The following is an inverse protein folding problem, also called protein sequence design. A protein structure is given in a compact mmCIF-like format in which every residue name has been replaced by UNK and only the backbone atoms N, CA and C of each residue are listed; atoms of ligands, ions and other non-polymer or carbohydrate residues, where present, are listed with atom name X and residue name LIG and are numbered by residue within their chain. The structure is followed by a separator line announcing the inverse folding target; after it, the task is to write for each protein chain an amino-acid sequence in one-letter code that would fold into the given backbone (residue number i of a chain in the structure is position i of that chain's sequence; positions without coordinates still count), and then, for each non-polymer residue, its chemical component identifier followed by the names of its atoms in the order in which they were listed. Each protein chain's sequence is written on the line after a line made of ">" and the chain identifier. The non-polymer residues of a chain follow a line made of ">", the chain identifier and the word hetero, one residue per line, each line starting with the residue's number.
data_IF_200444971386
#
_entry.id   IF_200444971386
#
_cell.length_a   1.000
_cell.length_b   1.000
_cell.length_c   1.000
_cell.angle_alpha   90.00
_cell.angle_beta   90.00
_cell.angle_gamma   90.00
#
_symmetry.space_group_name_H-M   'P 1'
#
loop_
_entity.id
_entity.type
_entity.pdbx_description
1 polymer ?
#
# COMPACT_ATOMS: atom_id res chain seq x y z
N UNK A 1 -21.59 34.96 1.75
CA UNK A 1 -20.27 35.38 3.02
C UNK A 1 -19.84 33.65 3.61
N UNK A 2 -19.57 32.72 3.88
CA UNK A 2 -19.49 31.82 4.38
C UNK A 2 -19.84 31.77 5.82
N UNK A 3 -20.87 30.93 6.10
CA UNK A 3 -20.97 31.04 7.21
C UNK A 3 -20.13 31.12 8.32
N UNK A 4 -20.00 31.84 9.26
CA UNK A 4 -19.36 31.56 10.57
C UNK A 4 -19.21 30.58 11.43
N UNK A 5 -18.05 29.83 11.39
CA UNK A 5 -18.04 28.72 12.07
C UNK A 5 -18.38 29.21 13.83
N UNK A 6 -19.19 28.12 13.95
CA UNK A 6 -20.24 29.08 15.23
C UNK A 6 -19.40 27.44 16.31
N UNK A 7 -18.32 28.43 17.67
CA UNK A 7 -18.04 27.99 18.60
C UNK A 7 -18.83 27.30 20.02
N UNK A 8 -19.90 27.55 19.70
CA UNK A 8 -20.97 27.42 21.15
C UNK A 8 -21.47 25.66 20.55
N UNK A 9 -21.63 25.66 19.50
CA UNK A 9 -21.56 24.10 18.41
C UNK A 9 -20.81 23.31 19.12
N UNK A 10 -19.48 23.48 18.81
CA UNK A 10 -18.59 22.54 19.17
C UNK A 10 -18.59 21.89 20.46
N UNK A 11 -19.33 22.75 21.70
CA UNK A 11 -18.76 22.73 22.74
C UNK A 11 -19.69 21.36 22.93
N UNK A 12 -20.99 21.29 22.34
CA UNK A 12 -21.92 20.12 22.81
C UNK A 12 -21.24 19.10 22.59
N UNK A 13 -20.03 18.39 21.91
CA UNK A 13 -19.53 17.22 21.78
C UNK A 13 -18.39 17.08 23.08
N UNK A 14 -17.57 18.34 23.85
CA UNK A 14 -16.76 17.93 24.66
C UNK A 14 -18.02 17.20 26.21
N UNK A 15 -17.92 15.38 25.57
CA UNK A 15 -18.15 15.16 26.86
C UNK A 15 -17.53 16.09 28.19
N UNK A 16 -18.40 16.22 28.91
CA UNK A 16 -18.17 16.34 30.43
C UNK A 16 -17.95 15.30 30.93
N UNK A 17 -16.80 14.97 30.97
CA UNK A 17 -16.64 13.04 31.89
C UNK A 17 -16.60 13.14 33.29
N UNK A 18 -18.03 13.07 34.08
CA UNK A 18 -17.64 13.07 35.42
C UNK A 18 -16.50 12.13 35.67
N UNK A 19 -15.62 12.90 36.83
CA UNK A 19 -14.70 12.23 37.49
C UNK A 19 -15.26 11.28 37.92
N UNK A 20 -15.02 10.23 37.55
CA UNK A 20 -15.32 8.48 38.01
C UNK A 20 -14.09 8.10 38.67
N UNK A 21 -14.31 7.80 39.74
CA UNK A 21 -13.09 7.65 40.62
C UNK A 21 -12.92 5.97 39.41
N UNK A 22 -11.48 5.54 39.50
CA UNK A 22 -10.88 4.77 38.60
C UNK A 22 -11.63 3.37 38.94
N UNK A 23 -12.37 2.98 38.24
CA UNK A 23 -13.16 1.52 38.21
C UNK A 23 -11.91 0.86 37.77
N UNK A 24 -12.20 -0.55 38.40
CA UNK A 24 -11.20 -1.18 37.03
C UNK A 24 -11.74 -1.51 36.04
N UNK A 25 -10.89 -1.29 34.72
CA UNK A 25 -11.53 -1.17 33.43
C UNK A 25 -11.69 -2.46 33.20
N UNK A 26 -13.20 -2.96 32.22
CA UNK A 26 -13.02 -4.23 31.75
C UNK A 26 -12.22 -4.19 30.97
N UNK A 27 -11.12 -5.23 30.94
CA UNK A 27 -10.13 -6.17 29.65
C UNK A 27 -11.13 -5.75 28.12
N UNK A 28 -10.52 -4.81 27.73
CA UNK A 28 -11.22 -4.80 26.34
C UNK A 28 -10.68 -5.86 25.46
N UNK A 29 -11.61 -6.45 25.02
CA UNK A 29 -11.63 -7.53 24.30
C UNK A 29 -9.99 -7.13 23.12
N UNK A 30 -9.37 -7.89 22.98
CA UNK A 30 -8.01 -7.83 22.43
C UNK A 30 -8.50 -7.19 21.12
N UNK A 31 -8.14 -6.09 20.89
CA UNK A 31 -8.77 -5.99 19.08
C UNK A 31 -7.42 -6.68 18.61
N UNK A 32 -9.01 -6.91 17.27
CA UNK A 32 -8.63 -8.34 16.80
C UNK A 32 -7.24 -7.67 16.07
N UNK A 33 -6.00 -8.01 15.90
CA UNK A 33 -4.88 -7.43 16.25
C UNK A 33 -4.40 -8.05 14.77
N UNK A 34 -4.73 -7.09 13.47
CA UNK A 34 -4.58 -6.66 11.86
C UNK A 34 -3.62 -7.55 11.67
N UNK A 35 -3.58 -8.40 10.97
CA UNK A 35 -2.41 -9.00 10.34
C UNK A 35 -1.11 -8.67 10.09
N UNK A 36 -0.33 -8.77 10.98
CA UNK A 36 0.94 -8.09 11.03
C UNK A 36 1.05 -7.50 9.31
N UNK A 37 1.13 -6.46 8.92
CA UNK A 37 1.99 -5.57 7.68
C UNK A 37 3.33 -5.84 7.98
N UNK A 38 3.96 -7.30 7.42
CA UNK A 38 5.37 -7.29 7.38
C UNK A 38 5.52 -6.18 6.46
N UNK A 39 6.44 -5.50 6.66
CA UNK A 39 6.99 -4.35 5.88
C UNK A 39 7.41 -4.80 4.35
N UNK A 40 6.40 -4.27 3.52
CA UNK A 40 6.54 -5.19 1.84
C UNK A 40 8.14 -4.67 1.33
N UNK A 41 8.94 -5.36 1.30
CA UNK A 41 10.60 -5.47 0.67
C UNK A 41 10.74 -4.67 -1.17
N UNK A 42 9.82 -3.80 -1.39
CA UNK A 42 9.95 -3.32 -2.72
C UNK A 42 10.87 -2.46 -2.90
N UNK A 43 11.65 -2.72 -3.95
CA UNK A 43 12.70 -1.70 -4.35
C UNK A 43 11.88 -0.97 -5.50
N UNK A 44 12.32 0.31 -5.75
CA UNK A 44 12.32 1.08 -7.10
C UNK A 44 13.96 1.31 -7.67
N UNK A 45 13.35 0.57 -9.20
CA UNK A 45 14.23 0.97 -10.14
C UNK A 45 13.87 2.26 -11.49
N UNK A 46 14.66 2.96 -11.72
CA UNK A 46 14.63 3.70 -13.18
C UNK A 46 14.89 3.26 -14.11
N UNK A 47 14.32 2.74 -15.02
CA UNK A 47 14.83 2.03 -16.65
C UNK A 47 14.59 3.46 -17.47
N UNK A 48 15.56 3.40 -18.39
CA UNK A 48 15.84 4.45 -19.52
C UNK A 48 16.34 3.41 -20.76
N UNK A 49 14.89 3.84 -21.45
CA UNK A 49 15.65 3.02 -23.05
C UNK A 49 14.71 3.71 -24.23
N UNK A 50 15.12 3.41 -25.32
CA UNK A 50 14.23 4.25 -26.79
C UNK A 50 12.33 3.55 -26.40
N UNK A 51 11.60 4.81 -26.80
CA UNK A 51 10.15 4.66 -26.74
C UNK A 51 9.80 3.64 -27.41
N UNK A 52 10.03 2.91 -28.09
CA UNK A 52 9.80 2.07 -29.04
C UNK A 52 9.80 0.56 -28.16
N UNK A 53 10.98 0.46 -27.16
CA UNK A 53 11.44 -0.32 -26.25
C UNK A 53 10.33 -0.57 -25.00
N UNK A 54 10.29 0.45 -25.05
CA UNK A 54 9.09 1.20 -23.55
C UNK A 54 7.55 0.68 -24.33
N UNK A 55 7.55 1.24 -25.40
CA UNK A 55 5.69 0.85 -25.44
C UNK A 55 6.18 -0.65 -26.56
N UNK A 56 6.49 -1.43 -26.62
CA UNK A 56 6.38 -2.77 -27.03
C UNK A 56 6.50 -3.08 -25.67
N UNK A 57 7.30 -2.88 -24.11
CA UNK A 57 7.45 -3.48 -22.99
C UNK A 57 5.74 -3.44 -22.30
N UNK A 58 5.43 -2.33 -22.26
CA UNK A 58 3.98 -1.36 -21.85
C UNK A 58 3.01 -2.62 -22.90
N UNK A 59 3.05 -2.72 -24.21
CA UNK A 59 1.68 -3.55 -24.70
C UNK A 59 2.06 -5.07 -24.44
N UNK A 60 3.11 -5.37 -24.30
CA UNK A 60 3.20 -6.97 -23.28
C UNK A 60 3.04 -7.05 -22.23
N UNK A 61 2.79 -6.13 -21.71
CA UNK A 61 2.18 -6.29 -19.90
C UNK A 61 0.94 -6.01 -20.22
N UNK A 62 0.33 -5.48 -21.08
CA UNK A 62 -1.05 -4.87 -21.48
C UNK A 62 -1.94 -6.26 -21.89
N UNK A 63 -1.43 -6.95 -23.02
CA UNK A 63 -1.89 -8.21 -23.96
C UNK A 63 -1.80 -9.54 -22.37
N UNK A 64 -0.87 -9.33 -21.48
CA UNK A 64 -0.99 -10.48 -20.30
C UNK A 64 -1.55 -10.14 -19.37
N UNK A 65 -2.33 -8.69 -19.34
CA UNK A 65 -2.79 -8.13 -17.92
C UNK A 65 -1.98 -8.42 -16.86
N UNK A 66 -1.15 -8.47 -16.94
CA UNK A 66 0.12 -8.51 -15.19
C UNK A 66 0.89 -6.87 -15.36
N UNK A 67 1.43 -7.00 -14.05
CA UNK A 67 1.86 -5.51 -13.18
C UNK A 67 3.55 -5.72 -14.18
N UNK A 68 4.28 -4.39 -14.20
CA UNK A 68 5.43 -4.45 -14.87
C UNK A 68 6.65 -5.28 -14.08
N UNK A 69 6.48 -5.53 -12.63
CA UNK A 69 7.31 -6.02 -11.95
C UNK A 69 7.12 -7.38 -12.33
N UNK A 70 5.60 -8.03 -12.45
CA UNK A 70 5.97 -9.50 -12.95
C UNK A 70 6.04 -10.16 -14.45
N UNK A 71 6.05 -8.97 -15.22
CA UNK A 71 6.80 -9.43 -16.80
C UNK A 71 7.79 -8.98 -16.36
N UNK A 72 8.42 -8.35 -15.56
CA UNK A 72 10.32 -8.14 -15.31
C UNK A 72 10.76 -9.72 -14.75
N UNK A 73 9.64 -10.10 -13.86
CA UNK A 73 10.39 -11.49 -12.94
C UNK A 73 10.40 -12.71 -14.20
N UNK A 74 9.39 -12.62 -15.17
CA UNK A 74 9.02 -13.69 -16.20
C UNK A 74 10.45 -13.57 -17.64
N UNK A 75 10.49 -12.36 -17.81
CA UNK A 75 11.55 -12.14 -18.49
C UNK A 75 13.07 -12.43 -18.02
N UNK A 76 13.48 -12.31 -16.61
CA UNK A 76 14.37 -12.31 -15.81
C UNK A 76 14.79 -14.00 -16.17
N UNK A 77 13.69 -14.40 -15.56
CA UNK A 77 13.27 -16.52 -15.33
C UNK A 77 13.58 -17.33 -16.62
N UNK A 78 12.80 -16.29 -18.08
CA UNK A 78 13.71 -16.81 -18.91
C UNK A 78 15.10 -16.58 -19.37
N UNK A 79 15.42 -15.42 -19.20
CA UNK A 79 17.04 -14.86 -19.61
C UNK A 79 17.78 -16.14 -18.79
N UNK A 80 17.78 -16.22 -17.22
CA UNK A 80 18.73 -17.23 -16.69
C UNK A 80 18.13 -18.58 -16.87
N UNK A 81 17.33 -19.11 -17.23
CA UNK A 81 17.24 -20.58 -17.72
C UNK A 81 17.84 -20.82 -19.19
N UNK A 82 17.98 -20.10 -19.81
CA UNK A 82 18.36 -19.72 -21.25
C UNK A 82 19.96 -19.66 -20.84
N UNK A 83 20.27 -18.79 -20.37
CA UNK A 83 21.48 -18.70 -19.57
C UNK A 83 22.39 -20.53 -19.35
N UNK A 84 21.63 -20.84 -18.43
CA UNK A 84 21.67 -22.00 -17.72
C UNK A 84 22.30 -23.00 -18.73
N UNK A 85 21.12 -23.02 -19.91
CA UNK A 85 21.24 -24.28 -20.84
C UNK A 85 22.15 -23.91 -21.76
N UNK A 86 23.18 -23.06 -21.80
CA UNK A 86 24.22 -22.83 -22.72
C UNK A 86 25.22 -23.18 -22.33
N UNK A 87 25.53 -23.44 -21.08
CA UNK A 87 27.01 -24.02 -20.18
C UNK A 87 27.44 -24.74 -20.23
#
# INVERSE_FOLDING_TARGET
>A
MPRSLDLDRLKQFETTAPVREPAPAPLAPPADRWPSREPVRDGQISIKAPLDVIERFRKLCKDDRRTYADMLAILMTEYEQKAEGHG
#
